data_IF_209866525579
#
_entry.id   IF_209866525579
#
_cell.length_a   1.000
_cell.length_b   1.000
_cell.length_c   1.000
_cell.angle_alpha   90.00
_cell.angle_beta   90.00
_cell.angle_gamma   90.00
#
_symmetry.space_group_name_H-M   'P 1'
#
loop_
_entity.id
_entity.type
_entity.pdbx_description
1 polymer ?
#
# COMPACT_ATOMS: atom_id res chain seq x y z
N UNK A 1 9.52 -0.39 -2.71
CA UNK A 1 9.72 -1.20 -3.96
C UNK A 1 9.53 -0.14 -5.65
N UNK A 2 10.53 0.92 -5.92
CA UNK A 2 10.25 1.68 -7.31
C UNK A 2 10.31 0.84 -8.55
N UNK A 3 9.44 0.52 -9.14
CA UNK A 3 8.91 -0.03 -10.78
C UNK A 3 9.81 0.55 -11.34
N UNK A 4 10.40 -0.23 -11.90
CA UNK A 4 11.08 -0.03 -13.55
C UNK A 4 9.65 -0.31 -14.33
N UNK A 5 10.14 0.83 -15.91
CA UNK A 5 9.01 0.49 -16.94
C UNK A 5 9.43 0.79 -18.00
N UNK A 6 9.50 -0.12 -19.21
CA UNK A 6 10.26 -0.44 -20.65
C UNK A 6 10.30 1.56 -20.83
N UNK A 7 9.57 2.45 -20.73
CA UNK A 7 9.68 3.79 -20.37
C UNK A 7 11.08 4.20 -19.85
N UNK A 8 11.88 3.90 -18.87
CA UNK A 8 12.75 4.25 -18.39
C UNK A 8 14.05 3.74 -18.87
N UNK A 9 14.19 3.39 -20.15
CA UNK A 9 15.29 2.73 -20.83
C UNK A 9 15.87 3.73 -21.80
N UNK A 10 15.38 5.06 -22.27
CA UNK A 10 15.79 5.57 -23.39
C UNK A 10 15.87 7.69 -22.69
N UNK A 11 16.91 7.42 -22.74
CA UNK A 11 17.90 8.79 -22.89
C UNK A 11 17.45 9.89 -22.02
N UNK A 12 18.01 10.94 -21.38
CA UNK A 12 19.87 11.63 -21.47
C UNK A 12 20.06 12.37 -20.32
N UNK A 13 21.35 13.03 -20.37
CA UNK A 13 21.80 13.67 -19.89
C UNK A 13 21.44 14.98 -19.06
N UNK A 14 21.53 15.78 -18.22
CA UNK A 14 22.71 16.20 -17.55
C UNK A 14 22.98 16.31 -16.41
N UNK A 15 23.97 17.00 -16.04
CA UNK A 15 25.33 17.46 -14.46
C UNK A 15 24.68 18.36 -13.55
N UNK A 16 24.71 18.34 -12.39
CA UNK A 16 26.09 18.56 -11.27
C UNK A 16 25.49 18.24 -9.62
N UNK A 17 26.91 17.47 -9.20
CA UNK A 17 27.58 17.96 -7.94
C UNK A 17 27.16 18.74 -7.20
N UNK A 18 27.33 18.99 -5.31
CA UNK A 18 28.40 18.14 -4.68
C UNK A 18 27.81 17.91 -3.25
N UNK A 19 28.64 17.01 -2.54
CA UNK A 19 29.13 17.11 -1.14
C UNK A 19 28.46 16.71 0.12
N UNK A 20 28.39 15.88 1.30
CA UNK A 20 28.83 14.99 1.56
C UNK A 20 29.82 15.98 3.27
N UNK A 21 28.97 15.65 4.42
CA UNK A 21 29.64 15.51 5.01
C UNK A 21 29.26 14.98 6.47
N UNK A 22 29.53 14.49 7.37
CA UNK A 22 29.53 12.99 8.31
C UNK A 22 28.64 13.31 9.82
N UNK A 23 28.65 11.94 10.10
CA UNK A 23 28.03 11.26 11.43
C UNK A 23 28.62 11.75 12.79
N UNK A 24 27.84 11.84 13.85
CA UNK A 24 27.62 10.89 14.51
C UNK A 24 26.36 10.63 15.78
N UNK A 25 25.71 9.94 16.50
CA UNK A 25 25.48 9.41 17.61
C UNK A 25 24.55 10.54 18.63
N UNK A 26 23.06 10.01 18.69
CA UNK A 26 22.95 9.78 20.40
C UNK A 26 21.63 8.38 20.09
N UNK A 27 21.74 8.06 21.34
CA UNK A 27 21.55 6.59 21.68
C UNK A 27 20.07 6.56 22.62
N UNK A 28 19.01 6.05 22.54
CA UNK A 28 18.26 5.43 22.91
C UNK A 28 17.79 6.04 24.51
N UNK A 29 16.25 6.48 24.03
CA UNK A 29 15.11 5.31 24.82
C UNK A 29 14.11 5.83 25.03
N UNK A 30 12.88 5.07 25.53
CA UNK A 30 11.69 5.64 26.38
C UNK A 30 10.68 4.61 24.76
N UNK A 31 9.89 3.67 25.34
CA UNK A 31 8.96 2.99 26.00
C UNK A 31 8.44 1.33 25.83
N UNK A 32 8.36 0.99 26.84
CA UNK A 32 7.75 -0.16 27.64
C UNK A 32 6.60 -0.16 27.64
N UNK A 33 5.86 -1.11 27.53
CA UNK A 33 4.22 -1.84 28.23
C UNK A 33 3.15 -0.80 27.37
N UNK A 34 2.33 -2.12 26.88
CA UNK A 34 0.99 -2.41 26.83
C UNK A 34 0.37 -2.66 25.53
N UNK A 35 -0.35 -4.05 25.64
CA UNK A 35 -0.86 -4.35 24.38
C UNK A 35 -0.16 -5.24 23.29
N UNK A 36 0.66 -5.68 23.35
CA UNK A 36 1.61 -6.16 22.18
C UNK A 36 1.26 -7.95 22.53
N UNK A 37 0.46 -8.58 21.95
CA UNK A 37 0.38 -10.19 22.38
C UNK A 37 -0.76 -10.76 22.22
N UNK A 38 -1.39 -10.26 20.80
CA UNK A 38 -2.52 -11.44 20.40
C UNK A 38 -2.68 -11.49 19.18
N UNK A 39 -2.23 -10.47 18.51
CA UNK A 39 -2.49 -10.25 16.43
C UNK A 39 -1.43 -10.89 16.25
N UNK A 40 -0.06 -11.21 16.47
CA UNK A 40 0.40 -12.09 15.78
C UNK A 40 0.00 -13.44 15.64
N UNK A 41 -0.65 -14.52 16.61
CA UNK A 41 -0.98 -15.45 16.74
C UNK A 41 -1.58 -16.45 15.65
N UNK A 42 -2.46 -15.49 14.41
CA UNK A 42 -4.05 -15.77 13.85
C UNK A 42 -2.99 -15.23 12.53
N UNK A 43 -2.07 -14.73 12.34
CA UNK A 43 -1.92 -13.47 11.26
C UNK A 43 -0.62 -14.65 10.95
N UNK A 44 -0.05 -14.47 11.91
CA UNK A 44 1.28 -15.20 11.94
C UNK A 44 1.23 -16.92 12.00
N UNK A 45 0.29 -17.24 11.98
CA UNK A 45 -0.29 -18.72 12.00
C UNK A 45 -0.38 -19.27 10.50
N UNK A 46 -1.17 -18.31 9.50
CA UNK A 46 -1.95 -18.68 8.07
C UNK A 46 -0.46 -17.44 7.33
N UNK A 47 0.14 -15.90 7.45
CA UNK A 47 0.93 -15.27 6.97
C UNK A 47 2.44 -15.72 7.42
N UNK A 48 2.67 -15.80 8.32
CA UNK A 48 4.17 -15.87 9.25
C UNK A 48 5.14 -17.04 8.19
N UNK A 49 4.03 -18.42 8.15
CA UNK A 49 5.09 -19.15 7.89
C UNK A 49 5.32 -19.16 6.12
N UNK A 50 4.22 -18.20 5.45
CA UNK A 50 4.21 -18.23 3.88
C UNK A 50 4.98 -16.75 3.99
N UNK A 51 4.94 -15.74 4.36
CA UNK A 51 6.28 -14.78 4.43
C UNK A 51 7.71 -15.34 4.76
N UNK A 52 7.46 -16.20 6.00
CA UNK A 52 9.12 -16.54 6.25
C UNK A 52 9.71 -16.92 5.31
N UNK A 53 8.50 -18.33 4.54
CA UNK A 53 8.80 -19.44 3.62
C UNK A 53 9.50 -18.69 2.34
N UNK A 54 8.81 -17.28 1.81
CA UNK A 54 9.23 -16.39 0.70
C UNK A 54 10.48 -15.55 1.59
N UNK A 55 11.21 -15.47 2.61
CA UNK A 55 11.86 -14.65 3.08
C UNK A 55 13.13 -15.36 3.08
N UNK A 56 12.83 -16.71 3.55
CA UNK A 56 13.46 -18.28 3.76
C UNK A 56 14.12 -18.74 2.30
N UNK A 57 13.05 -19.35 1.45
CA UNK A 57 13.83 -19.10 0.23
C UNK A 57 14.56 -18.06 -0.70
N UNK A 58 14.12 -17.03 -0.73
CA UNK A 58 15.15 -15.54 -1.07
C UNK A 58 16.27 -15.68 -0.78
N UNK A 59 16.60 -15.87 0.57
CA UNK A 59 17.59 -15.93 1.67
C UNK A 59 18.11 -17.31 1.10
N UNK A 60 17.68 -18.25 0.53
CA UNK A 60 18.64 -19.49 0.31
C UNK A 60 18.33 -19.26 -1.01
N UNK A 61 18.57 -18.10 -1.79
CA UNK A 61 18.29 -18.50 -3.66
C UNK A 61 17.33 -19.15 -4.08
N UNK A 62 16.09 -19.50 -3.54
CA UNK A 62 15.38 -20.52 -3.82
C UNK A 62 14.32 -19.61 -4.77
N UNK A 63 14.61 -18.87 -5.95
CA UNK A 63 13.74 -17.85 -6.64
C UNK A 63 12.52 -18.40 -7.25
N UNK A 64 12.61 -19.49 -7.91
CA UNK A 64 11.49 -20.23 -8.35
C UNK A 64 10.26 -19.94 -7.30
N UNK A 65 10.87 -20.80 -6.17
CA UNK A 65 9.90 -21.04 -5.05
C UNK A 65 9.47 -20.20 -4.43
N UNK A 66 10.64 -18.66 -4.00
CA UNK A 66 9.66 -17.24 -3.93
C UNK A 66 8.88 -16.98 -4.91
N UNK A 67 8.83 -17.10 -5.91
CA UNK A 67 7.81 -16.84 -6.95
C UNK A 67 6.87 -17.58 -6.87
N UNK A 68 6.72 -19.05 -6.49
CA UNK A 68 5.46 -19.94 -6.59
C UNK A 68 4.97 -19.47 -5.60
N UNK A 69 5.98 -19.05 -4.09
CA UNK A 69 4.52 -18.40 -2.99
C UNK A 69 4.11 -17.18 -2.98
N UNK A 70 5.00 -16.18 -3.71
CA UNK A 70 3.97 -14.69 -3.98
C UNK A 70 3.22 -14.72 -5.15
N UNK A 71 3.27 -15.83 -5.96
CA UNK A 71 1.82 -15.99 -7.15
C UNK A 71 1.30 -16.81 -6.12
N UNK A 72 0.80 -17.60 -4.99
CA UNK A 72 0.09 -18.34 -4.06
C UNK A 72 -0.60 -17.20 -2.97
N UNK A 73 0.36 -15.82 -2.96
CA UNK A 73 -0.15 -15.02 -1.99
C UNK A 73 -1.02 -13.84 -2.55
N UNK A 74 -1.22 -14.34 -3.95
CA UNK A 74 -1.90 -13.22 -5.00
C UNK A 74 -1.49 -12.06 -6.26
N UNK A 75 0.12 -11.97 -5.45
CA UNK A 75 1.18 -11.39 -6.21
C UNK A 75 1.09 -11.98 -7.37
N UNK A 76 0.38 -11.11 -8.65
CA UNK A 76 0.85 -11.80 -10.15
C UNK A 76 1.31 -10.65 -11.18
N UNK A 77 1.62 -9.49 -10.25
CA UNK A 77 2.28 -8.20 -11.11
C UNK A 77 3.94 -8.95 -11.47
N UNK A 78 4.42 -9.44 -12.92
CA UNK A 78 5.48 -9.99 -13.27
C UNK A 78 6.05 -8.35 -13.10
N UNK A 79 6.32 -7.56 -12.98
CA UNK A 79 7.22 -6.94 -12.71
C UNK A 79 7.70 -6.84 -11.07
N UNK A 80 6.06 -6.82 -10.42
CA UNK A 80 6.91 -7.57 -8.57
C UNK A 80 7.31 -8.17 -8.74
N UNK A 81 7.26 -9.54 -9.61
CA UNK A 81 7.42 -10.62 -8.85
C UNK A 81 9.14 -10.57 -9.79
N UNK A 82 8.89 -10.19 -10.83
CA UNK A 82 11.05 -9.63 -10.63
C UNK A 82 11.81 -9.04 -10.29
N UNK A 83 11.17 -7.94 -9.51
CA UNK A 83 11.91 -6.76 -8.78
C UNK A 83 12.12 -7.84 -7.52
N UNK A 84 10.91 -8.51 -7.27
CA UNK A 84 11.60 -9.47 -5.58
C UNK A 84 12.47 -10.34 -6.07
N UNK A 85 12.89 -10.89 -7.39
CA UNK A 85 14.67 -11.80 -7.15
C UNK A 85 15.83 -10.70 -7.36
N UNK A 86 15.58 -9.55 -8.32
CA UNK A 86 16.39 -8.50 -9.02
C UNK A 86 16.45 -7.92 -7.69
N UNK A 87 15.93 -7.59 -7.03
CA UNK A 87 16.80 -6.81 -5.50
C UNK A 87 16.83 -7.54 -4.52
N UNK A 88 17.04 -9.26 -4.73
CA UNK A 88 17.43 -10.10 -3.70
C UNK A 88 18.86 -10.36 -4.29
N UNK A 89 19.13 -10.14 -5.36
CA UNK A 89 20.42 -10.44 -6.11
C UNK A 89 21.38 -9.36 -5.47
N UNK A 90 20.88 -8.11 -5.48
CA UNK A 90 21.25 -6.65 -5.80
C UNK A 90 20.87 -6.24 -4.34
N UNK A 91 21.38 -6.58 -2.98
CA UNK A 91 21.06 -6.09 -2.08
C UNK A 91 21.40 -4.46 -2.05
N UNK A 92 22.73 -4.62 -2.24
CA UNK A 92 23.66 -2.88 -2.46
C UNK A 92 22.73 -1.82 -3.09
N UNK A 93 22.03 -2.18 -3.53
CA UNK A 93 20.89 -1.23 -4.95
C UNK A 93 19.91 -1.04 -3.50
N UNK A 94 19.70 -1.62 -2.19
CA UNK A 94 18.81 -1.21 -1.59
C UNK A 94 17.03 -0.79 -2.23
N UNK A 95 17.09 -1.53 -3.23
CA UNK A 95 15.39 -1.14 -3.83
C UNK A 95 15.69 -0.07 -4.75
N UNK A 96 16.89 0.53 -5.27
CA UNK A 96 17.25 1.71 -5.98
C UNK A 96 17.01 1.26 -7.58
N UNK A 97 15.67 2.35 -8.39
CA UNK A 97 15.48 2.25 -9.80
C UNK A 97 17.01 1.55 -10.36
N UNK A 98 17.12 0.81 -11.42
CA UNK A 98 18.21 1.46 -13.24
C UNK A 98 18.26 2.38 -12.92
N UNK A 99 19.28 3.26 -13.18
CA UNK A 99 19.09 4.58 -13.86
C UNK A 99 20.14 4.14 -15.25
N UNK A 100 19.74 5.22 -16.02
CA UNK A 100 21.14 4.90 -17.27
C UNK A 100 22.28 5.55 -16.84
N UNK A 101 22.86 6.31 -16.08
CA UNK A 101 23.90 6.99 -15.10
C UNK A 101 24.24 5.40 -14.37
N UNK A 102 24.03 5.07 -14.08
CA UNK A 102 24.58 3.87 -13.42
C UNK A 102 25.49 2.75 -13.96
N UNK A 103 27.06 3.16 -13.58
CA UNK A 103 27.78 2.20 -14.72
C UNK A 103 27.88 0.84 -14.92
N UNK A 104 26.60 0.58 -13.84
CA UNK A 104 26.89 -1.48 -14.36
C UNK A 104 25.02 -1.16 -15.32
N UNK A 105 24.29 -0.26 -15.76
CA UNK A 105 23.10 0.00 -15.94
C UNK A 105 23.28 -1.06 -16.98
N UNK A 106 23.80 -1.42 -18.16
CA UNK A 106 23.44 -2.35 -19.13
C UNK A 106 23.76 -3.85 -18.62
N UNK A 107 24.06 -4.19 -17.89
CA UNK A 107 24.44 -4.72 -17.31
C UNK A 107 22.94 -5.93 -16.39
N UNK A 108 22.78 -4.78 -15.53
CA UNK A 108 21.69 -4.82 -14.47
C UNK A 108 20.26 -4.80 -14.97
N UNK A 109 19.98 -4.07 -16.42
CA UNK A 109 19.16 -4.06 -16.94
C UNK A 109 18.90 -5.38 -17.43
N UNK A 110 19.73 -6.21 -18.26
CA UNK A 110 20.09 -7.45 -19.08
C UNK A 110 19.32 -8.41 -18.07
N UNK A 111 20.10 -8.56 -17.07
CA UNK A 111 19.70 -9.81 -16.04
C UNK A 111 18.24 -9.40 -15.27
N UNK A 112 17.70 -7.95 -14.90
CA UNK A 112 16.20 -7.91 -14.93
C UNK A 112 15.79 -8.20 -15.98
N UNK A 113 15.57 -8.17 -17.04
CA UNK A 113 15.02 -8.50 -18.41
C UNK A 113 15.10 -10.11 -18.18
N UNK A 114 16.25 -10.54 -17.90
CA UNK A 114 16.12 -12.41 -17.78
C UNK A 114 15.18 -12.98 -17.13
N UNK A 115 15.60 -12.37 -15.53
CA UNK A 115 14.84 -12.71 -14.26
C UNK A 115 13.65 -12.67 -14.80
N UNK A 116 12.77 -11.70 -15.60
CA UNK A 116 11.08 -11.75 -16.59
C UNK A 116 11.19 -12.76 -17.14
N UNK A 117 12.25 -12.69 -17.92
CA UNK A 117 11.71 -13.63 -19.15
C UNK A 117 11.96 -15.26 -19.37
N UNK A 118 13.04 -15.28 -18.11
CA UNK A 118 13.15 -16.70 -18.02
C UNK A 118 12.40 -17.31 -16.43
N UNK A 119 12.19 -16.83 -15.88
CA UNK A 119 11.92 -17.21 -14.68
C UNK A 119 10.33 -16.66 -14.23
N UNK A 120 9.91 -15.62 -13.98
CA UNK A 120 8.84 -14.56 -14.32
C UNK A 120 7.56 -14.96 -14.93
N UNK A 121 7.62 -15.03 -16.33
CA UNK A 121 6.61 -15.08 -17.20
C UNK A 121 6.31 -16.67 -17.34
N UNK A 122 7.42 -17.79 -17.35
CA UNK A 122 7.28 -18.66 -17.49
C UNK A 122 5.90 -20.06 -15.98
N UNK A 123 6.78 -18.82 -14.86
CA UNK A 123 6.23 -19.83 -13.83
C UNK A 123 4.34 -18.54 -13.85
N UNK A 124 4.32 -17.64 -14.05
CA UNK A 124 3.16 -16.74 -14.39
C UNK A 124 2.17 -17.78 -15.32
N UNK A 125 2.65 -18.04 -16.50
CA UNK A 125 2.25 -19.00 -17.45
C UNK A 125 1.67 -20.53 -17.16
N UNK A 126 2.47 -21.22 -16.54
CA UNK A 126 2.10 -22.18 -15.72
C UNK A 126 1.25 -22.05 -14.66
N UNK A 127 1.43 -21.44 -14.22
CA UNK A 127 0.58 -20.95 -12.91
C UNK A 127 -0.89 -20.18 -12.82
N UNK A 128 -1.33 -20.73 -14.12
CA UNK A 128 -2.94 -20.59 -14.99
C UNK A 128 -4.12 -21.57 -13.93
N UNK A 129 -5.23 -20.96 -13.53
CA UNK A 129 -6.14 -21.30 -12.56
C UNK A 129 -6.48 -22.52 -12.94
N UNK A 130 -6.24 -23.75 -12.86
CA UNK A 130 -6.87 -24.98 -12.35
C UNK A 130 -6.79 -25.47 -11.02
N UNK A 131 -7.73 -25.20 -10.31
CA UNK A 131 -7.59 -25.64 -8.94
C UNK A 131 -7.23 -25.08 -7.65
N UNK A 132 -8.11 -23.72 -7.34
CA UNK A 132 -8.88 -23.42 -5.82
C UNK A 132 -10.63 -23.09 -6.46
N UNK A 133 -10.99 -24.16 -5.89
CA UNK A 133 -12.49 -24.17 -6.27
C UNK A 133 -12.81 -23.53 -4.87
N UNK A 134 -13.51 -22.78 -4.50
CA UNK A 134 -14.78 -22.56 -4.37
C UNK A 134 -14.96 -20.60 -4.43
N UNK A 135 -15.50 -19.49 -5.13
CA UNK A 135 -16.68 -18.43 -4.48
C UNK A 135 -16.10 -17.60 -4.77
N UNK A 136 -15.17 -17.09 -5.05
CA UNK A 136 -14.74 -15.32 -4.72
C UNK A 136 -15.23 -14.13 -5.91
N UNK A 137 -16.33 -13.82 -5.66
CA UNK A 137 -16.67 -12.45 -6.78
C UNK A 137 -15.56 -11.85 -6.87
N UNK A 138 -15.77 -11.36 -8.16
CA UNK A 138 -14.62 -9.73 -9.06
C UNK A 138 -14.77 -8.77 -7.83
N UNK A 139 -15.88 -8.87 -6.57
CA UNK A 139 -15.40 -7.78 -5.57
C UNK A 139 -14.44 -8.03 -4.83
N UNK A 140 -14.66 -9.98 -4.21
CA UNK A 140 -14.21 -10.25 -3.26
C UNK A 140 -12.54 -10.03 -3.32
N UNK A 141 -12.44 -10.30 -4.94
CA UNK A 141 -11.10 -10.25 -5.49
C UNK A 141 -10.05 -8.58 -5.16
N UNK A 142 -10.94 -7.59 -5.65
CA UNK A 142 -10.52 -6.27 -5.54
C UNK A 142 -10.21 -5.63 -3.76
N UNK A 143 -11.21 -5.99 -2.83
CA UNK A 143 -11.24 -6.23 -1.93
C UNK A 143 -9.66 -6.83 -1.36
N UNK A 144 -9.39 -8.09 -1.63
CA UNK A 144 -8.48 -8.82 -1.31
C UNK A 144 -7.06 -8.03 -1.82
N UNK A 145 -7.09 -7.44 -3.18
CA UNK A 145 -5.91 -6.70 -3.65
C UNK A 145 -5.83 -5.27 -2.86
N UNK A 146 -6.73 -4.58 -2.46
CA UNK A 146 -6.48 -3.33 -1.80
C UNK A 146 -5.69 -3.84 -0.23
N UNK A 147 -6.41 -4.89 0.61
CA UNK A 147 -5.63 -5.65 1.62
C UNK A 147 -4.43 -5.80 1.47
N UNK A 148 -3.71 -6.44 0.32
CA UNK A 148 -2.38 -6.98 0.02
C UNK A 148 -1.69 -5.69 -0.37
N UNK A 149 -2.14 -5.01 -1.00
CA UNK A 149 -1.52 -3.42 -1.60
C UNK A 149 -0.81 -3.20 0.21
N UNK A 150 -1.99 -2.39 0.54
CA UNK A 150 -1.62 -2.00 2.08
C UNK A 150 -1.29 -2.46 2.72
N UNK A 151 -1.27 -3.86 3.30
CA UNK A 151 -0.25 -4.41 3.96
C UNK A 151 1.96 -4.76 3.16
N UNK A 152 1.61 -4.45 2.48
CA UNK A 152 2.60 -4.94 1.12
C UNK A 152 3.74 -3.33 1.88
N UNK A 153 2.99 -2.28 1.68
CA UNK A 153 3.45 -1.53 1.54
C UNK A 153 3.49 -1.00 3.58
N UNK A 154 2.50 -1.66 4.49
CA UNK A 154 3.04 -1.23 5.57
C UNK A 154 4.50 -2.48 6.26
N UNK A 155 4.40 -3.31 5.47
CA UNK A 155 6.13 -4.04 5.48
C UNK A 155 7.13 -3.76 4.87
N UNK A 156 6.89 -3.12 3.71
CA UNK A 156 8.18 -1.78 3.35
C UNK A 156 8.27 -0.86 4.21
N UNK A 157 7.41 -0.20 4.63
CA UNK A 157 7.72 0.74 5.87
C UNK A 157 8.32 0.04 6.87
N UNK A 158 8.83 -1.15 6.88
CA UNK A 158 8.89 -1.97 8.35
C UNK A 158 8.26 -1.91 9.72
N UNK A 159 6.37 -1.82 9.21
CA UNK A 159 5.54 -2.39 9.74
C UNK A 159 5.50 -0.72 11.01
N UNK A 160 5.62 0.70 10.13
CA UNK A 160 5.48 1.80 10.36
C UNK A 160 6.76 2.19 11.44
N UNK A 161 7.86 1.33 11.13
CA UNK A 161 9.49 1.88 11.63
C UNK A 161 10.20 2.74 10.71
N UNK A 162 10.07 2.65 9.38
CA UNK A 162 10.69 3.01 8.59
C UNK A 162 9.85 4.45 8.07
N UNK A 163 10.56 5.75 7.84
CA UNK A 163 10.62 6.82 7.70
C UNK A 163 10.33 7.80 6.07
N UNK A 164 9.26 8.46 5.78
CA UNK A 164 9.59 9.03 4.63
C UNK A 164 10.70 9.58 4.33
N UNK A 165 11.44 10.44 5.06
CA UNK A 165 12.55 10.68 5.20
C UNK A 165 13.98 9.46 3.98
N UNK A 166 14.15 8.51 4.82
CA UNK A 166 14.93 7.32 4.90
C UNK A 166 14.99 6.72 3.15
N UNK A 167 15.92 6.24 2.88
CA UNK A 167 16.43 5.84 1.83
C UNK A 167 15.60 4.70 1.28
N UNK A 168 14.88 4.82 -0.20
CA UNK A 168 14.16 4.16 -0.89
C UNK A 168 12.46 4.25 0.23
N UNK A 169 12.33 4.85 0.88
CA UNK A 169 11.53 5.32 1.52
C UNK A 169 10.53 6.75 0.28
N UNK A 170 11.11 8.28 0.63
CA UNK A 170 10.62 9.20 0.11
C UNK A 170 11.01 8.16 -1.49
N UNK A 171 11.76 8.19 -2.04
CA UNK A 171 10.89 7.38 -3.85
C UNK A 171 9.95 6.72 -3.51
N UNK A 172 9.65 5.39 -2.77
CA UNK A 172 8.39 5.38 -3.00
C UNK A 172 7.10 6.19 -2.23
N UNK A 173 7.33 7.56 -2.04
CA UNK A 173 6.11 8.12 -1.74
C UNK A 173 6.40 9.04 -3.07
N UNK A 174 7.40 9.24 -4.01
CA UNK A 174 7.31 9.56 -5.39
C UNK A 174 6.90 9.22 -6.25
N UNK A 175 6.51 8.11 -6.16
CA UNK A 175 5.48 7.09 -6.93
C UNK A 175 3.72 7.15 -6.62
N UNK A 176 3.76 7.37 -5.09
CA UNK A 176 2.10 7.60 -4.95
C UNK A 176 2.01 8.85 -5.52
N UNK A 177 2.91 10.21 -5.40
CA UNK A 177 2.56 10.67 -6.13
C UNK A 177 2.18 10.86 -7.38
N UNK A 178 3.13 10.37 -8.22
CA UNK A 178 3.17 10.28 -9.86
C UNK A 178 2.03 8.82 -10.30
N UNK A 179 2.08 7.87 -9.64
CA UNK A 179 1.13 6.88 -10.58
C UNK A 179 -0.04 7.08 -9.64
N UNK A 180 -0.49 7.48 -8.22
CA UNK A 180 -1.11 7.55 -7.91
C UNK A 180 -2.06 8.57 -7.66
N UNK A 181 -1.80 9.79 -8.27
CA UNK A 181 -2.32 11.29 -8.70
C UNK A 181 -2.11 11.87 -9.95
N UNK A 182 -1.06 11.44 -10.54
CA UNK A 182 -0.18 11.92 -11.52
C UNK A 182 0.29 13.39 -11.09
N UNK A 183 1.04 13.49 -10.00
CA UNK A 183 1.74 14.69 -9.97
C UNK A 183 3.28 14.63 -9.50
N UNK A 184 3.65 15.39 -9.96
CA UNK A 184 5.80 15.47 -10.32
C UNK A 184 6.10 15.40 -8.97
N UNK A 185 5.91 15.37 -7.83
CA UNK A 185 6.29 15.26 -6.54
C UNK A 185 7.33 13.71 -6.40
N UNK A 186 8.51 13.96 -5.73
CA UNK A 186 9.63 12.97 -5.92
C UNK A 186 9.33 12.17 -4.83
N UNK A 187 8.57 12.66 -3.59
CA UNK A 187 8.36 12.42 -2.28
C UNK A 187 9.94 13.13 -0.89
N UNK A 188 10.23 13.96 -1.41
CA UNK A 188 11.30 14.96 -0.54
C UNK A 188 10.37 16.07 -0.44
N UNK A 189 9.44 16.36 -0.89
CA UNK A 189 8.35 17.52 -0.47
C UNK A 189 7.49 17.26 0.75
N UNK A 190 8.51 17.17 1.89
CA UNK A 190 7.81 16.15 3.17
C UNK A 190 6.54 17.55 4.03
N UNK A 191 6.56 18.79 3.46
CA UNK A 191 5.53 19.76 3.90
C UNK A 191 4.17 19.19 3.01
N UNK A 192 3.94 18.37 2.20
CA UNK A 192 2.59 18.06 1.50
C UNK A 192 2.57 16.82 2.10
N UNK A 193 1.77 16.48 2.67
CA UNK A 193 0.80 15.33 3.09
C UNK A 193 0.70 14.32 2.53
N UNK A 194 0.99 13.11 2.01
CA UNK A 194 0.77 12.35 0.78
C UNK A 194 -0.05 10.91 1.34
N UNK A 195 -0.59 11.22 2.38
CA UNK A 195 -2.15 10.28 2.26
C UNK A 195 -3.11 10.08 1.79
N UNK A 196 -3.18 10.62 0.67
CA UNK A 196 -4.63 10.85 0.03
C UNK A 196 -3.79 10.67 -1.65
N UNK A 197 -2.56 10.37 -1.72
CA UNK A 197 -1.95 9.90 -2.56
C UNK A 197 -1.29 8.64 -2.36
N UNK A 198 -1.32 8.32 -1.41
CA UNK A 198 -1.39 7.04 -0.64
C UNK A 198 -2.76 5.93 -1.07
N UNK A 199 -3.97 6.49 -0.39
CA UNK A 199 -4.69 5.38 -0.57
C UNK A 199 -5.12 5.73 -2.67
N UNK A 200 -5.22 7.00 -3.10
CA UNK A 200 -5.33 6.55 -4.98
C UNK A 200 -4.49 6.00 -5.67
N UNK A 201 -3.09 5.44 -4.93
CA UNK A 201 -2.19 4.80 -5.45
C UNK A 201 -2.34 3.68 -5.03
N UNK A 202 -2.79 3.06 -3.82
CA UNK A 202 -3.49 1.89 -3.52
C UNK A 202 -4.57 1.28 -4.33
N UNK A 203 -5.57 2.13 -4.41
CA UNK A 203 -6.92 2.02 -5.30
C UNK A 203 -6.45 1.77 -7.25
N UNK A 204 -5.77 2.38 -7.57
CA UNK A 204 -5.11 1.81 -8.93
C UNK A 204 -4.79 0.57 -9.03
N UNK A 205 -3.71 0.38 -8.02
CA UNK A 205 -3.44 -1.03 -7.78
C UNK A 205 -3.97 -2.04 -8.01
N UNK A 206 -5.00 -1.63 -6.80
CA UNK A 206 -6.15 -2.50 -7.24
C UNK A 206 -6.79 -3.02 -8.16
N UNK A 207 -6.70 -1.92 -9.05
CA UNK A 207 -7.83 -2.37 -10.12
C UNK A 207 -8.56 -1.41 -10.43
N UNK A 208 -8.75 -0.03 -9.31
CA UNK A 208 -10.52 0.64 -9.50
C UNK A 208 -10.46 1.22 -10.97
N UNK A 209 -9.66 1.05 -11.80
CA UNK A 209 -10.08 1.88 -12.83
C UNK A 209 -10.56 3.38 -13.13
N UNK A 210 -11.46 3.60 -13.75
CA UNK A 210 -12.10 4.99 -13.46
C UNK A 210 -13.49 5.14 -12.64
N UNK A 211 -13.51 3.97 -11.92
CA UNK A 211 -14.54 4.07 -10.95
C UNK A 211 -14.57 4.53 -9.53
N UNK A 212 -12.66 5.09 -9.63
CA UNK A 212 -12.72 6.06 -8.31
C UNK A 212 -11.86 7.59 -8.32
N UNK A 213 -12.19 8.13 -7.60
CA UNK A 213 -11.92 10.01 -7.84
C UNK A 213 -10.87 10.12 -7.28
N UNK A 214 -9.71 9.57 -7.54
CA UNK A 214 -8.48 9.93 -7.06
C UNK A 214 -8.26 11.40 -6.83
N UNK A 215 -7.56 11.69 -6.15
CA UNK A 215 -7.38 12.79 -5.86
C UNK A 215 -5.76 13.22 -4.85
N UNK A 216 -5.28 14.28 -4.34
CA UNK A 216 -4.48 14.31 -3.28
C UNK A 216 -5.16 15.34 -2.33
N UNK A 217 -5.96 15.12 -1.98
CA UNK A 217 -7.75 15.26 -1.09
C UNK A 217 -8.63 14.41 -0.71
N UNK A 218 -8.25 13.92 0.64
CA UNK A 218 -9.00 12.69 0.95
C UNK A 218 -10.68 13.40 0.88
N UNK A 219 -10.83 14.45 1.09
CA UNK A 219 -12.29 15.20 0.87
C UNK A 219 -13.03 15.30 -0.23
N UNK A 220 -11.84 14.84 -1.29
CA UNK A 220 -12.63 14.71 -2.91
C UNK A 220 -13.02 13.67 -3.23
N UNK A 221 -12.83 12.54 -2.43
CA UNK A 221 -13.29 10.78 -2.79
C UNK A 221 -13.97 10.97 -1.55
N UNK A 222 -14.33 11.08 0.08
CA UNK A 222 -14.99 11.42 0.78
C UNK A 222 -16.42 12.39 -0.08
N UNK A 223 -16.41 13.51 -0.26
CA UNK A 223 -17.76 13.83 -0.76
C UNK A 223 -18.06 13.28 -2.00
N UNK A 224 -17.10 12.70 -2.92
CA UNK A 224 -17.80 11.72 -4.01
C UNK A 224 -18.49 10.78 -3.95
N UNK A 225 -18.30 9.76 -2.67
CA UNK A 225 -19.01 8.68 -2.14
C UNK A 225 -20.27 8.47 -1.55
N UNK A 226 -20.07 10.12 -0.65
CA UNK A 226 -21.34 10.48 0.16
C UNK A 226 -22.29 11.08 -0.99
N UNK A 227 -22.06 11.67 -2.01
CA UNK A 227 -22.99 11.88 -3.09
C UNK A 227 -23.75 10.83 -3.97
N UNK A 228 -22.85 10.00 -4.16
CA UNK A 228 -23.21 8.35 -4.65
C UNK A 228 -24.27 8.06 -3.67
N UNK A 229 -23.68 8.40 -2.67
CA UNK A 229 -24.61 7.15 -1.93
C UNK A 229 -26.14 8.15 -1.32
N UNK A 230 -25.91 9.44 -1.33
CA UNK A 230 -26.92 10.75 -1.34
C UNK A 230 -28.26 10.07 -2.52
N UNK A 231 -27.40 10.04 -3.78
CA UNK A 231 -28.02 9.53 -4.85
C UNK A 231 -28.64 8.27 -4.84
N UNK A 232 -28.34 7.65 -4.27
CA UNK A 232 -28.66 6.10 -4.32
C UNK A 232 -28.39 5.65 -5.64
N UNK A 233 -27.23 5.78 -6.32
CA UNK A 233 -26.47 5.61 -7.53
C UNK A 233 -26.26 3.86 -7.88
N UNK A 234 -26.91 3.23 -8.31
CA UNK A 234 -26.58 1.71 -8.23
C UNK A 234 -25.28 1.13 -9.26
N UNK A 235 -24.83 2.36 -9.93
CA UNK A 235 -23.66 1.99 -10.83
C UNK A 235 -22.59 2.42 -9.66
N UNK A 236 -22.50 3.27 -8.83
CA UNK A 236 -21.61 3.38 -7.44
C UNK A 236 -20.53 2.03 -7.32
N UNK A 237 -19.55 2.51 -7.50
CA UNK A 237 -18.34 1.14 -6.86
C UNK A 237 -17.86 1.90 -5.50
N UNK A 238 -18.12 2.99 -4.80
CA UNK A 238 -17.83 3.56 -3.73
C UNK A 238 -18.81 4.12 -3.41
N UNK A 239 -19.56 3.86 -2.07
CA UNK A 239 -20.51 4.54 -1.10
C UNK A 239 -20.28 5.13 -0.12
N UNK A 240 -19.96 6.40 0.37
CA UNK A 240 -20.04 6.72 2.10
C UNK A 240 -21.22 6.92 2.69
N UNK A 241 -21.00 5.96 3.67
CA UNK A 241 -21.95 6.38 4.87
C UNK A 241 -21.62 6.74 6.25
N UNK A 242 -22.24 7.18 7.49
CA UNK A 242 -22.18 7.35 7.99
C UNK A 242 -21.76 6.36 9.29
N UNK A 243 -21.01 6.56 10.18
CA UNK A 243 -20.42 5.04 11.01
C UNK A 243 -21.06 4.43 11.56
N UNK A 244 -22.13 5.21 11.89
CA UNK A 244 -23.77 4.01 12.61
C UNK A 244 -23.95 3.46 12.21
N UNK A 245 -24.03 3.83 10.36
CA UNK A 245 -25.31 3.15 9.39
C UNK A 245 -24.91 2.06 9.10
N UNK A 246 -23.46 1.65 9.42
CA UNK A 246 -22.46 0.38 8.44
C UNK A 246 -21.89 -0.33 9.03
N UNK A 247 -21.07 -1.32 9.26
CA UNK A 247 -20.20 -2.33 9.72
C UNK A 247 -18.75 -1.73 8.78
N UNK A 248 -17.64 -1.48 8.85
CA UNK A 248 -16.91 -1.67 8.08
C UNK A 248 -16.09 -3.18 7.65
N UNK A 249 -15.83 -3.21 6.50
CA UNK A 249 -15.20 -4.69 6.23
C UNK A 249 -13.96 -4.23 4.87
N UNK A 250 -13.00 -5.62 5.45
CA UNK A 250 -12.24 -5.37 4.43
C UNK A 250 -12.12 -4.77 3.39
N UNK A 251 -11.63 -3.95 2.56
CA UNK A 251 -11.12 -3.09 1.62
C UNK A 251 -11.99 -2.21 1.74
N UNK A 252 -12.95 -1.51 3.21
CA UNK A 252 -13.66 -0.38 2.99
C UNK A 252 -12.26 0.64 3.03
N UNK A 253 -13.09 2.25 3.63
CA UNK A 253 -12.12 3.18 4.08
C UNK A 253 -13.13 3.62 4.89
N UNK A 254 -12.41 3.89 6.52
CA UNK A 254 -12.40 4.46 7.19
C UNK A 254 -12.29 5.77 7.21
N UNK A 255 -12.95 6.99 7.34
CA UNK A 255 -12.25 8.36 7.55
C UNK A 255 -12.50 9.20 8.67
N UNK A 256 -11.66 9.99 9.62
CA UNK A 256 -11.80 10.85 10.22
C UNK A 256 -11.38 12.59 9.55
N UNK A 257 -11.71 13.28 10.44
CA UNK A 257 -11.66 14.73 10.08
C UNK A 257 -10.56 15.29 11.03
N UNK A 258 -9.60 16.11 10.27
CA UNK A 258 -8.28 16.95 10.75
C UNK A 258 -8.80 18.61 11.30
N UNK A 259 -9.82 18.98 10.81
CA UNK A 259 -10.46 19.93 10.96
C UNK A 259 -11.70 20.34 11.89
N UNK A 260 -11.91 21.30 12.85
CA UNK A 260 -13.59 21.31 13.78
C UNK A 260 -14.44 21.45 12.47
N UNK A 261 -15.69 20.90 13.03
CA UNK A 261 -16.81 21.36 12.39
C UNK A 261 -17.00 20.65 11.04
N UNK A 262 -16.23 19.66 10.88
CA UNK A 262 -16.32 18.73 9.79
C UNK A 262 -17.48 17.76 9.67
N UNK A 263 -18.55 17.52 9.87
CA UNK A 263 -19.44 16.45 9.20
C UNK A 263 -19.72 15.84 7.69
N UNK A 264 -20.91 14.53 8.07
CA UNK A 264 -20.75 13.86 6.84
C UNK A 264 -21.76 15.20 5.71
N UNK A 265 -22.04 16.07 5.92
CA UNK A 265 -23.07 16.99 5.69
C UNK A 265 -21.99 17.92 5.14
N UNK A 266 -21.01 18.03 5.42
CA UNK A 266 -19.50 19.21 4.78
C UNK A 266 -19.39 19.12 3.68
N UNK A 267 -19.88 20.36 3.11
CA UNK A 267 -19.92 20.36 1.27
C UNK A 267 -18.56 20.65 0.74
N UNK A 268 -18.06 21.54 1.35
CA UNK A 268 -16.93 22.72 1.46
C UNK A 268 -15.58 21.66 1.28
N UNK A 269 -14.28 21.83 0.66
CA UNK A 269 -13.45 21.13 0.57
C UNK A 269 -12.78 21.44 2.31
N UNK A 270 -11.98 20.31 2.80
CA UNK A 270 -11.40 20.13 3.99
C UNK A 270 -10.62 19.33 4.36
N UNK A 271 -9.71 19.41 5.59
CA UNK A 271 -8.51 18.47 6.33
C UNK A 271 -9.30 17.41 6.49
N UNK A 272 -9.23 16.47 6.33
CA UNK A 272 -9.37 14.84 6.77
C UNK A 272 -7.91 13.45 6.11
N UNK A 273 -8.56 12.57 6.55
CA UNK A 273 -7.86 11.55 6.98
C UNK A 273 -8.52 10.04 6.37
N UNK A 274 -8.17 9.03 5.58
CA UNK A 274 -8.45 7.60 5.48
C UNK A 274 -7.70 6.41 5.85
N UNK A 275 -8.12 5.50 6.23
CA UNK A 275 -7.38 4.52 6.13
C UNK A 275 -8.36 3.00 5.44
N UNK A 276 -7.41 2.33 5.04
CA UNK A 276 -8.20 0.94 4.55
C UNK A 276 -8.07 0.13 5.90
N UNK A 277 -9.55 -0.61 5.57
CA UNK A 277 -9.84 -2.07 6.73
C UNK A 277 -9.02 -2.90 6.36
N UNK A 278 -8.24 -3.55 6.92
CA UNK A 278 -7.36 -4.72 6.44
C UNK A 278 -7.44 -6.03 7.18
N UNK A 279 -8.14 -5.87 8.22
CA UNK A 279 -8.47 -7.02 9.12
C UNK A 279 -9.94 -6.86 9.61
N UNK A 280 -10.82 -7.64 10.21
CA UNK A 280 -11.72 -7.42 10.87
C UNK A 280 -11.44 -8.85 11.86
N UNK A 281 -12.20 -8.35 13.59
CA UNK A 281 -11.86 -8.96 14.58
C UNK A 281 -12.64 -9.07 15.52
N UNK A 282 -13.46 -9.57 16.44
CA UNK A 282 -14.03 -9.44 17.48
C UNK A 282 -13.69 -8.38 17.84
N UNK A 283 -15.08 -7.47 18.19
CA UNK A 283 -14.87 -6.05 18.39
C UNK A 283 -13.88 -5.15 18.06
N UNK A 284 -13.18 -5.33 16.90
CA UNK A 284 -12.01 -3.84 16.77
C UNK A 284 -11.48 -4.80 14.90
N UNK A 285 -11.16 -3.74 14.24
CA UNK A 285 -10.90 -3.49 13.03
C UNK A 285 -9.53 -3.18 12.93
N UNK A 286 -8.62 -3.40 11.81
CA UNK A 286 -7.45 -3.17 11.69
C UNK A 286 -7.24 -2.09 10.34
N UNK A 287 -6.89 -1.06 10.54
CA UNK A 287 -6.79 -0.06 9.36
C UNK A 287 -5.08 0.63 8.82
N UNK A 288 -4.69 0.19 7.88
CA UNK A 288 -3.93 0.65 7.30
C UNK A 288 -4.00 2.05 6.65
N UNK A 289 -3.05 2.95 6.86
CA UNK A 289 -3.07 4.75 6.16
C UNK A 289 -1.99 4.91 5.93
N UNK A 290 -1.20 5.84 4.51
CA UNK A 290 0.31 6.49 4.65
C UNK A 290 -0.14 7.61 5.47
N UNK A 291 1.23 8.38 5.56
CA UNK A 291 1.37 9.27 6.28
C UNK A 291 1.17 9.80 7.55
N UNK A 292 1.21 8.76 7.95
CA UNK A 292 0.53 8.60 9.63
C UNK A 292 2.05 8.74 10.73
N UNK A 293 2.60 9.63 11.47
CA UNK A 293 3.96 9.95 11.74
C UNK A 293 4.70 8.89 10.56
N UNK A 294 4.79 10.34 9.55
CA UNK A 294 5.09 10.00 9.00
C UNK A 294 5.84 8.72 7.79
N UNK A 295 5.05 7.83 7.91
CA UNK A 295 5.06 6.59 7.45
C UNK A 295 3.78 5.58 6.85
N UNK A 296 3.78 4.44 6.36
CA UNK A 296 2.71 3.26 6.36
C UNK A 296 2.58 2.79 7.68
N UNK A 297 1.48 3.14 8.28
CA UNK A 297 1.37 2.60 10.02
C UNK A 297 0.07 1.72 9.61
N UNK A 298 -0.02 0.61 10.62
CA UNK A 298 -1.01 -0.04 11.22
C UNK A 298 -2.25 0.85 12.52
N UNK A 299 -3.34 1.02 12.48
CA UNK A 299 -4.17 0.98 13.61
C UNK A 299 -5.25 -0.01 14.06
N UNK A 300 -5.57 -0.13 15.23
CA UNK A 300 -6.24 -1.13 15.61
C UNK A 300 -7.93 0.27 16.13
N UNK A 301 -8.99 0.18 15.91
CA UNK A 301 -9.70 0.65 15.83
C UNK A 301 -11.40 -0.33 16.54
N UNK A 302 -12.31 0.34 17.42
CA UNK A 302 -13.14 -0.47 18.12
C UNK A 302 -14.02 -0.71 17.68
N UNK A 303 -14.98 -1.29 17.50
CA UNK A 303 -16.47 -1.68 16.82
C UNK A 303 -17.61 -2.48 18.13
N UNK A 304 -18.83 -1.95 17.66
CA UNK A 304 -20.03 -2.63 18.41
C UNK A 304 -20.12 -4.17 18.53
N UNK A 305 -20.78 -4.33 18.79
CA UNK A 305 -21.41 -6.00 18.68
C UNK A 305 -21.97 -5.65 17.19
N UNK A 306 -22.35 -5.12 16.40
CA UNK A 306 -23.37 -4.97 15.24
C UNK A 306 -21.45 -4.60 14.37
N UNK A 307 -20.16 -4.41 14.63
CA UNK A 307 -19.40 -4.55 13.84
C UNK A 307 -19.40 -3.06 13.12
N UNK A 308 -20.34 -2.00 13.97
CA UNK A 308 -20.40 -0.30 13.14
C UNK A 308 -19.05 0.35 14.40
N UNK A 309 -18.35 1.01 13.62
CA UNK A 309 -17.59 1.82 14.30
C UNK A 309 -17.67 2.97 15.86
N UNK A 310 -17.06 2.17 16.58
CA UNK A 310 -17.41 3.40 18.03
C UNK A 310 -16.01 3.84 18.44
N UNK A 311 -14.84 3.90 17.70
CA UNK A 311 -13.75 4.50 18.28
C UNK A 311 -13.60 5.80 18.04
N UNK A 312 -13.05 6.12 19.51
CA UNK A 312 -13.39 7.54 19.77
C UNK A 312 -11.70 8.42 19.45
N UNK A 313 -10.66 7.65 19.21
CA UNK A 313 -9.57 8.03 19.28
C UNK A 313 -9.54 9.64 18.09
N UNK A 314 -10.03 9.25 17.17
CA UNK A 314 -10.09 10.44 16.18
C UNK A 314 -12.19 10.86 15.97
N UNK A 315 -12.28 12.14 15.51
CA UNK A 315 -13.47 12.18 14.66
C UNK A 315 -13.93 11.42 13.28
N UNK A 316 -13.99 10.10 13.89
CA UNK A 316 -14.39 9.37 12.80
C UNK A 316 -15.69 9.65 12.25
N UNK A 317 -16.10 10.12 11.05
CA UNK A 317 -17.42 10.57 10.53
C UNK A 317 -17.83 9.92 9.16
N UNK A 318 -16.89 8.69 8.17
CA UNK A 318 -17.52 8.39 7.29
C UNK A 318 -16.64 6.94 7.23
N UNK A 319 -17.49 5.92 6.37
CA UNK A 319 -17.22 4.87 6.43
C UNK A 319 -17.90 4.97 4.50
N UNK A 320 -16.50 4.86 3.65
CA UNK A 320 -16.82 4.68 2.40
C UNK A 320 -16.56 3.05 2.08
N UNK A 321 -17.70 2.26 1.66
CA UNK A 321 -17.95 0.91 1.08
C UNK A 321 -17.50 0.64 -0.02
N UNK A 322 -16.40 -0.14 -0.29
CA UNK A 322 -16.15 -0.72 -1.60
C UNK A 322 -17.51 -1.58 -2.32
N UNK A 323 -17.93 -1.14 -3.02
CA UNK A 323 -18.78 -2.31 -3.59
C UNK A 323 -18.68 -2.80 -4.84
N UNK A 324 -17.78 -2.69 -5.24
CA UNK A 324 -16.62 -3.11 -6.70
C UNK A 324 -16.34 -4.59 -5.97
#
# INVERSE_FOLDING_TARGET
MAYLTEEDIRTDALDFEDELDWLEDDELDWFEDGDQDWLDDELERFIAPLYNKIKSALLQGKEALTIRLAIGTGNRDENQLTNLIFFNRHPERQGQKLSPKDANFQALSREWLDIRNQLVRPLLKQISPTTVTTGSSAASRFKQRLKDIAFQEHLFFDKGKKKEHQQGAWQRVGQYWKEGVGQNLDGRDRNVPWSAAFISWVMRKAGAGNRFKYSASHSVYIRDAIKKRKQNDPSAAFKGYRPQEVAPQVGDLVCYARAANVNYDTTSSYPSHCDIVVAKRSGKIDVIGGNVSDSVTKRTLNVNSQGKLTDSSRPWFVVIKTLL
#
